data_IF_815568557173
#
_entry.id   IF_815568557173
#
_cell.length_a   1.000
_cell.length_b   1.000
_cell.length_c   1.000
_cell.angle_alpha   90.00
_cell.angle_beta   90.00
_cell.angle_gamma   90.00
#
_symmetry.space_group_name_H-M   'P 1'
#
loop_
_entity.id
_entity.type
_entity.pdbx_description
1 polymer ?
#
# COMPACT_ATOMS: atom_id res chain seq x y z
N UNK A 1 21.35 -45.60 -53.22
CA UNK A 1 20.88 -45.77 -51.88
C UNK A 1 20.94 -44.84 -50.65
N UNK A 2 20.85 -43.54 -50.76
CA UNK A 2 21.27 -42.06 -49.55
C UNK A 2 20.79 -42.45 -48.88
N UNK A 3 21.22 -42.76 -47.16
CA UNK A 3 20.78 -42.49 -45.92
C UNK A 3 20.78 -41.54 -45.32
N UNK A 4 19.31 -41.09 -45.09
CA UNK A 4 18.77 -40.05 -44.64
C UNK A 4 18.83 -40.18 -43.24
N UNK A 5 19.55 -39.81 -42.35
CA UNK A 5 20.13 -39.55 -41.02
C UNK A 5 19.09 -38.30 -40.20
N UNK A 6 17.66 -39.02 -39.57
CA UNK A 6 17.55 -38.06 -39.12
C UNK A 6 17.68 -37.70 -37.61
N UNK A 7 17.77 -36.06 -37.57
CA UNK A 7 18.47 -35.36 -36.04
C UNK A 7 17.27 -35.53 -35.52
N UNK A 8 16.86 -36.17 -34.29
CA UNK A 8 15.68 -35.66 -33.63
C UNK A 8 16.09 -34.48 -32.71
N UNK A 9 15.75 -33.02 -32.97
CA UNK A 9 16.27 -31.98 -31.67
C UNK A 9 15.11 -32.00 -30.63
N UNK A 10 15.76 -32.57 -29.39
CA UNK A 10 15.06 -32.37 -28.71
C UNK A 10 15.13 -30.99 -27.80
N UNK A 11 13.08 -30.32 -28.02
CA UNK A 11 13.17 -28.79 -27.65
C UNK A 11 13.02 -29.17 -25.59
N UNK A 12 14.01 -28.63 -24.97
CA UNK A 12 13.78 -28.47 -23.57
C UNK A 12 12.83 -27.52 -23.36
N UNK A 13 11.38 -27.51 -23.04
CA UNK A 13 10.91 -26.13 -22.51
C UNK A 13 11.53 -26.20 -21.10
N UNK A 14 12.07 -25.06 -21.18
CA UNK A 14 12.26 -24.56 -19.72
C UNK A 14 10.90 -23.87 -19.28
N UNK A 15 10.17 -24.72 -18.34
CA UNK A 15 8.96 -23.88 -17.95
C UNK A 15 9.91 -23.07 -16.56
N UNK A 16 9.59 -21.88 -17.28
CA UNK A 16 9.93 -20.57 -16.39
C UNK A 16 9.10 -20.85 -15.27
N UNK A 17 8.96 -21.20 -14.03
CA UNK A 17 8.23 -21.01 -12.97
C UNK A 17 8.11 -19.80 -12.34
N UNK A 18 6.45 -19.09 -13.38
CA UNK A 18 6.29 -17.94 -12.94
C UNK A 18 6.38 -18.22 -11.64
N UNK A 19 7.39 -17.95 -10.34
CA UNK A 19 6.93 -17.15 -9.59
C UNK A 19 5.35 -16.79 -9.07
N UNK A 20 4.68 -16.92 -8.45
CA UNK A 20 3.55 -16.21 -8.02
C UNK A 20 4.00 -14.47 -7.32
N UNK A 21 4.52 -13.66 -8.19
CA UNK A 21 5.00 -12.28 -7.71
C UNK A 21 4.33 -12.32 -6.40
N UNK A 22 5.05 -12.38 -4.95
CA UNK A 22 3.93 -11.46 -4.29
C UNK A 22 3.34 -10.68 -4.47
N UNK A 23 2.14 -10.28 -3.97
CA UNK A 23 1.81 -8.93 -4.57
C UNK A 23 2.50 -7.33 -4.07
N UNK A 24 2.04 -6.85 -4.51
CA UNK A 24 3.06 -5.60 -4.91
C UNK A 24 2.54 -4.93 -3.29
N UNK A 25 3.60 -3.97 -2.97
CA UNK A 25 3.20 -2.75 -2.17
C UNK A 25 2.11 -2.11 -2.54
N UNK A 26 1.08 -1.82 -1.41
CA UNK A 26 -0.01 -1.27 -1.94
C UNK A 26 0.37 0.21 -1.63
N UNK A 27 0.12 1.11 -3.03
CA UNK A 27 0.36 2.63 -2.68
C UNK A 27 -0.18 3.11 -1.98
N UNK A 28 -1.23 2.85 -2.14
CA UNK A 28 -2.10 3.86 -0.65
C UNK A 28 -1.45 3.44 0.77
N UNK A 29 -1.27 1.83 0.87
CA UNK A 29 0.30 2.13 2.46
C UNK A 29 1.49 3.34 2.42
N UNK A 30 1.93 3.73 1.52
CA UNK A 30 3.22 4.20 1.08
C UNK A 30 3.27 5.85 1.67
N UNK A 31 4.40 6.11 2.43
CA UNK A 31 4.35 7.31 3.27
C UNK A 31 3.99 8.31 2.01
N UNK A 32 3.49 9.57 2.20
CA UNK A 32 3.31 10.34 1.06
C UNK A 32 4.87 10.68 0.16
N UNK A 33 5.80 11.16 0.74
CA UNK A 33 7.09 11.36 -0.13
C UNK A 33 7.74 10.25 -0.55
N UNK A 34 7.45 8.84 -0.02
CA UNK A 34 8.10 7.77 -0.31
C UNK A 34 7.78 7.97 -2.49
N UNK A 35 9.32 7.59 -2.80
CA UNK A 35 9.47 7.68 -4.49
C UNK A 35 9.23 6.58 -4.76
N UNK A 36 8.67 6.14 -5.92
CA UNK A 36 8.44 4.90 -7.07
C UNK A 36 9.79 4.03 -6.51
N UNK A 37 10.65 4.58 -7.03
CA UNK A 37 12.10 3.68 -7.11
C UNK A 37 12.62 3.55 -5.47
N UNK A 38 12.39 3.72 -4.18
CA UNK A 38 12.28 3.72 -2.98
C UNK A 38 11.18 2.38 -2.61
N UNK A 39 9.53 2.73 -3.09
CA UNK A 39 9.11 1.59 -3.05
C UNK A 39 9.55 0.38 -3.86
N UNK A 40 9.99 0.35 -4.90
CA UNK A 40 10.52 -0.57 -5.59
C UNK A 40 11.45 -1.72 -5.17
N UNK A 41 12.65 -1.03 -4.25
CA UNK A 41 13.36 -1.29 -3.47
C UNK A 41 13.28 -1.82 -2.41
N UNK A 42 12.28 -1.06 -1.51
CA UNK A 42 11.68 -1.70 0.13
C UNK A 42 11.04 -3.30 -0.63
N UNK A 43 10.07 -3.19 -1.69
CA UNK A 43 9.59 -4.52 -2.48
C UNK A 43 10.23 -5.38 -2.72
N UNK A 44 11.46 -5.58 -3.43
CA UNK A 44 12.47 -6.41 -3.13
C UNK A 44 12.83 -7.04 -1.95
N UNK A 45 12.95 -6.52 -0.85
CA UNK A 45 13.36 -6.95 0.30
C UNK A 45 11.74 -7.73 1.38
N UNK A 46 11.04 -7.32 1.10
CA UNK A 46 9.97 -7.89 1.51
C UNK A 46 9.20 -8.74 1.16
N UNK A 47 8.77 -8.72 -0.29
CA UNK A 47 7.71 -9.47 -0.75
C UNK A 47 7.31 -10.70 -0.12
N UNK A 48 8.69 -11.90 0.07
CA UNK A 48 8.43 -13.21 0.33
C UNK A 48 7.85 -13.09 1.82
N UNK A 49 8.14 -11.89 3.14
CA UNK A 49 7.20 -12.00 4.01
C UNK A 49 5.71 -10.93 3.93
N UNK A 50 5.10 -10.22 2.93
CA UNK A 50 4.03 -10.28 2.81
C UNK A 50 3.45 -11.66 2.53
N UNK A 51 3.75 -12.37 2.09
CA UNK A 51 3.12 -13.52 1.50
C UNK A 51 2.76 -14.38 2.64
N UNK A 52 3.91 -14.22 3.59
CA UNK A 52 4.22 -15.11 4.92
C UNK A 52 2.59 -14.22 6.38
N UNK A 53 2.76 -13.00 6.05
CA UNK A 53 1.91 -12.40 6.61
C UNK A 53 0.14 -12.87 6.24
N UNK A 54 -0.06 -13.16 5.08
CA UNK A 54 -1.23 -13.51 4.25
C UNK A 54 -1.28 -14.81 4.61
N UNK A 55 -0.32 -15.71 5.09
CA UNK A 55 -0.25 -17.19 5.56
C UNK A 55 -0.57 -16.79 7.33
N UNK A 56 -1.00 -16.11 7.76
CA UNK A 56 -0.76 -15.52 9.37
C UNK A 56 0.39 -15.37 10.07
N UNK A 57 0.97 -14.62 9.80
CA UNK A 57 2.30 -14.36 10.04
C UNK A 57 1.68 -13.05 10.99
N UNK A 58 2.66 -12.91 12.14
CA UNK A 58 1.98 -11.89 13.21
C UNK A 58 2.68 -10.37 12.57
N UNK A 59 2.46 -9.54 13.13
CA UNK A 59 3.01 -8.25 12.57
C UNK A 59 4.26 -8.09 13.54
N UNK A 60 4.40 -7.93 14.86
CA UNK A 60 5.86 -8.15 15.10
C UNK A 60 6.73 -8.63 15.01
N UNK A 61 6.37 -10.28 14.47
CA UNK A 61 7.24 -11.16 13.85
C UNK A 61 7.78 -10.66 12.22
N UNK A 62 6.91 -10.04 11.39
CA UNK A 62 7.04 -9.28 9.97
C UNK A 62 7.72 -8.36 10.26
N UNK A 63 7.22 -7.47 11.33
CA UNK A 63 8.32 -5.87 11.63
C UNK A 63 9.75 -6.68 12.11
N UNK A 64 9.86 -7.41 12.88
CA UNK A 64 11.34 -7.91 12.96
C UNK A 64 12.40 -8.23 12.21
N UNK A 65 11.42 -9.29 11.45
CA UNK A 65 11.93 -10.06 10.05
C UNK A 65 12.60 -8.64 9.24
N UNK A 66 11.82 -8.45 8.45
CA UNK A 66 11.71 -6.97 7.78
C UNK A 66 12.91 -6.37 8.31
N UNK A 67 12.90 -5.59 9.54
CA UNK A 67 14.18 -4.95 10.24
C UNK A 67 15.61 -5.60 9.89
N UNK A 68 15.49 -7.00 10.51
CA UNK A 68 16.72 -7.38 9.86
C UNK A 68 17.10 -7.41 9.07
N UNK A 69 16.43 -7.59 8.02
CA UNK A 69 16.79 -7.65 6.25
C UNK A 69 17.27 -6.37 5.83
N UNK A 70 16.54 -5.15 6.25
CA UNK A 70 16.47 -3.78 5.61
C UNK A 70 18.03 -3.74 7.03
N UNK A 71 18.39 -3.33 7.93
CA UNK A 71 19.78 -3.40 8.80
C UNK A 71 20.71 -3.91 7.81
N UNK A 72 21.15 -5.03 7.67
CA UNK A 72 21.83 -5.87 7.03
C UNK A 72 22.35 -5.44 5.40
N UNK A 73 21.15 -5.45 4.25
CA UNK A 73 21.54 -4.59 3.49
C UNK A 73 22.01 -2.94 4.04
N UNK A 74 21.36 -2.29 4.59
CA UNK A 74 21.96 -0.92 4.71
C UNK A 74 23.19 -0.91 5.24
N UNK A 75 23.85 -2.03 6.06
CA UNK A 75 25.10 -1.98 6.19
C UNK A 75 25.94 -2.91 5.30
N UNK A 76 25.67 -3.12 4.19
CA UNK A 76 26.30 -3.83 3.12
C UNK A 76 26.18 -3.05 2.22
N UNK A 77 25.30 -1.53 2.26
CA UNK A 77 25.44 -0.63 0.92
C UNK A 77 24.87 -1.09 -0.01
N UNK A 78 23.10 -1.98 0.30
CA UNK A 78 22.86 -2.85 -0.76
C UNK A 78 21.41 -2.05 -1.18
N UNK A 79 20.90 -0.87 -0.15
CA UNK A 79 19.58 -0.32 -0.11
C UNK A 79 19.77 0.85 -1.34
N UNK A 80 20.36 0.66 -2.34
CA UNK A 80 20.63 2.27 -3.68
C UNK A 80 20.57 3.42 -3.22
N UNK A 81 21.39 3.11 -1.71
CA UNK A 81 21.80 4.99 -1.47
C UNK A 81 20.02 5.31 -0.20
N UNK A 82 19.40 4.50 0.03
CA UNK A 82 18.56 4.92 0.98
C UNK A 82 18.70 4.57 2.37
N UNK A 83 18.33 5.25 2.88
CA UNK A 83 18.36 5.02 4.59
C UNK A 83 17.54 3.79 5.15
N UNK A 84 17.97 3.12 6.33
CA UNK A 84 17.07 1.80 6.95
C UNK A 84 15.63 2.71 7.05
N UNK A 85 15.99 3.98 7.44
CA UNK A 85 14.62 4.33 8.01
C UNK A 85 13.44 4.49 6.91
N UNK A 86 14.16 5.07 5.82
CA UNK A 86 13.46 4.96 4.69
C UNK A 86 12.45 3.75 3.72
N UNK A 87 13.22 2.99 4.13
CA UNK A 87 12.74 1.43 3.74
C UNK A 87 11.77 0.53 4.34
N UNK A 88 11.74 1.20 6.18
CA UNK A 88 11.28 0.62 7.32
C UNK A 88 10.17 1.26 6.99
N UNK A 89 9.85 2.10 7.12
CA UNK A 89 8.49 2.78 6.67
C UNK A 89 7.70 2.60 5.88
N UNK A 90 8.41 2.43 4.36
CA UNK A 90 7.43 1.45 3.20
C UNK A 90 6.99 0.14 4.01
N UNK A 91 7.62 -0.40 4.55
CA UNK A 91 7.04 -2.18 5.30
C UNK A 91 6.73 -2.18 6.11
N UNK A 92 6.68 -0.91 7.05
CA UNK A 92 5.81 -1.26 8.30
C UNK A 92 4.33 -0.88 8.08
N UNK A 93 4.27 -0.03 6.74
CA UNK A 93 2.85 0.16 6.25
C UNK A 93 2.15 -1.18 5.52
N UNK A 94 3.12 -1.36 4.51
CA UNK A 94 2.75 -2.25 3.99
C UNK A 94 2.16 -3.15 4.10
N UNK A 95 3.36 -4.18 5.46
CA UNK A 95 2.93 -5.24 6.67
C UNK A 95 1.91 -4.92 6.98
N UNK A 96 1.31 -3.93 7.55
CA UNK A 96 0.15 -3.38 8.45
C UNK A 96 -1.16 -3.58 7.36
N UNK A 97 -0.76 -2.86 6.62
CA UNK A 97 -2.23 -3.61 5.64
C UNK A 97 -2.38 -4.32 5.31
N UNK A 98 -1.56 -5.18 4.56
CA UNK A 98 -1.70 -6.73 4.40
C UNK A 98 -2.27 -7.49 5.28
N UNK A 99 -1.86 -7.38 6.82
CA UNK A 99 -2.29 -8.16 7.66
C UNK A 99 -3.84 -7.56 8.02
N UNK A 100 -4.49 -6.47 7.59
CA UNK A 100 -5.03 -6.05 7.96
C UNK A 100 -6.67 -6.33 7.43
N UNK A 101 -6.21 -6.42 5.89
CA UNK A 101 -6.91 -6.85 4.36
C UNK A 101 -7.23 -8.33 4.96
N UNK A 102 -6.13 -9.07 5.41
CA UNK A 102 -6.22 -10.59 5.69
C UNK A 102 -6.86 -11.03 6.56
N UNK A 103 -7.28 -10.35 7.76
CA UNK A 103 -7.95 -9.63 9.11
C UNK A 103 -9.13 -9.86 9.18
N UNK A 104 -9.25 -9.13 7.84
CA UNK A 104 -10.75 -8.37 8.14
C UNK A 104 -11.31 -8.12 6.73
N UNK A 105 -11.47 -9.14 5.34
CA UNK A 105 -11.43 -9.13 4.33
C UNK A 105 -12.70 -8.69 3.79
N UNK A 106 -14.24 -8.84 4.29
CA UNK A 106 -15.62 -8.75 4.44
C UNK A 106 -15.46 -6.84 4.70
N UNK A 107 -14.48 -6.27 5.79
CA UNK A 107 -14.10 -4.99 6.22
C UNK A 107 -14.37 -4.01 4.70
N UNK A 108 -13.12 -4.48 4.60
CA UNK A 108 -12.64 -3.76 2.91
C UNK A 108 -13.47 -3.71 1.92
N UNK A 109 -14.07 -5.15 1.46
CA UNK A 109 -15.20 -5.50 0.91
C UNK A 109 -15.94 -4.82 0.81
N UNK A 110 -16.98 -4.69 2.05
CA UNK A 110 -18.20 -3.50 2.28
C UNK A 110 -18.24 -2.40 2.27
N UNK A 111 -16.64 -1.84 2.71
CA UNK A 111 -16.71 -0.32 2.64
C UNK A 111 -16.08 0.26 1.48
N UNK A 112 -15.23 -0.22 0.35
CA UNK A 112 -14.77 0.39 -1.11
C UNK A 112 -16.08 1.03 -1.51
N UNK A 113 -17.12 0.69 -1.86
CA UNK A 113 -18.67 1.39 -2.41
C UNK A 113 -19.13 2.68 -1.28
N UNK A 114 -18.94 2.63 0.09
CA UNK A 114 -19.23 3.15 0.77
C UNK A 114 -18.71 4.50 0.59
N UNK A 115 -17.18 4.51 1.06
CA UNK A 115 -16.33 5.28 0.77
C UNK A 115 -16.30 6.23 -0.62
N UNK A 116 -16.00 5.17 -1.80
CA UNK A 116 -16.44 5.60 -2.99
C UNK A 116 -17.72 6.91 -3.35
N UNK A 117 -18.77 6.48 -2.59
CA UNK A 117 -19.84 7.62 -2.44
C UNK A 117 -19.67 8.52 -1.71
N UNK A 118 -18.82 8.26 -0.39
CA UNK A 118 -18.53 9.37 0.39
C UNK A 118 -17.74 10.74 -0.13
N UNK A 119 -16.75 10.20 -1.01
CA UNK A 119 -15.58 10.90 -1.59
C UNK A 119 -16.06 11.06 -2.97
N UNK A 120 -17.38 11.02 -3.49
CA UNK A 120 -17.10 10.42 -4.62
C UNK A 120 -16.80 12.29 -5.66
N UNK A 121 -17.34 13.33 -5.03
CA UNK A 121 -16.76 14.62 -5.44
C UNK A 121 -15.21 15.03 -5.36
N UNK A 122 -14.51 14.76 -4.45
CA UNK A 122 -13.32 14.15 -4.70
C UNK A 122 -12.85 13.95 -5.37
N UNK A 123 -13.10 12.66 -5.48
CA UNK A 123 -12.18 11.46 -7.00
C UNK A 123 -12.64 12.48 -8.04
N UNK A 124 -13.93 13.15 -8.82
CA UNK A 124 -14.06 13.89 -9.55
C UNK A 124 -13.13 14.75 -9.84
N UNK A 125 -13.03 15.87 -9.02
CA UNK A 125 -12.49 16.99 -9.08
C UNK A 125 -10.44 16.84 -9.06
N UNK A 126 -10.45 15.50 -8.53
CA UNK A 126 -8.87 15.01 -8.48
C UNK A 126 -8.29 14.62 -10.26
N UNK A 127 -9.62 13.78 -10.59
CA UNK A 127 -9.55 12.84 -12.03
C UNK A 127 -9.75 13.97 -12.92
N UNK A 128 -10.25 15.52 -13.15
CA UNK A 128 -10.44 16.67 -13.71
C UNK A 128 -8.86 17.45 -13.05
N UNK A 129 -8.08 17.17 -12.54
CA UNK A 129 -6.87 18.13 -12.11
C UNK A 129 -7.57 19.50 -11.52
N UNK A 130 -8.40 19.63 -10.86
CA UNK A 130 -9.06 20.80 -10.25
C UNK A 130 -8.28 21.14 -8.91
N UNK A 131 -7.74 19.65 -8.38
CA UNK A 131 -6.96 19.42 -7.14
C UNK A 131 -5.83 18.23 -7.14
N UNK A 132 -4.84 19.29 -6.26
CA UNK A 132 -3.84 18.11 -6.26
C UNK A 132 -3.77 16.84 -5.30
N UNK A 133 -2.88 15.69 -5.43
CA UNK A 133 -3.26 14.67 -4.59
C UNK A 133 -3.26 15.00 -3.27
N UNK A 134 -2.15 15.76 -2.72
CA UNK A 134 -2.65 16.12 -1.29
C UNK A 134 -3.66 16.89 -0.82
N UNK A 135 -4.38 17.72 -1.27
CA UNK A 135 -5.45 17.87 -1.21
C UNK A 135 -6.85 17.18 -1.70
N UNK A 136 -6.59 16.29 -2.40
CA UNK A 136 -8.06 15.20 -2.38
C UNK A 136 -7.46 14.10 -1.01
N UNK A 137 -6.58 13.83 -0.65
CA UNK A 137 -6.31 13.14 0.27
C UNK A 137 -6.60 14.06 1.73
N UNK A 138 -6.47 15.20 1.85
CA UNK A 138 -6.93 15.78 2.59
C UNK A 138 -8.76 15.81 3.07
N UNK A 139 -9.13 16.34 1.86
CA UNK A 139 -10.96 16.57 1.63
C UNK A 139 -11.29 15.07 1.42
N UNK A 140 -10.82 14.23 1.31
CA UNK A 140 -11.28 12.62 1.39
C UNK A 140 -11.42 12.37 2.84
N UNK A 141 -10.49 12.67 3.65
CA UNK A 141 -10.49 12.83 4.89
C UNK A 141 -11.56 13.41 5.56
N UNK A 142 -11.82 14.77 5.82
CA UNK A 142 -12.58 15.11 5.96
C UNK A 142 -14.10 15.28 5.84
N UNK A 143 -14.75 14.31 4.50
CA UNK A 143 -15.63 13.54 4.46
C UNK A 143 -15.80 12.68 4.92
N UNK A 144 -15.00 11.58 5.06
CA UNK A 144 -15.12 10.15 5.89
C UNK A 144 -15.60 10.91 7.40
N UNK A 145 -14.86 12.03 8.23
CA UNK A 145 -15.40 12.32 9.49
C UNK A 145 -16.68 12.76 9.32
N UNK A 146 -17.02 13.77 8.34
CA UNK A 146 -18.26 14.44 8.17
C UNK A 146 -19.43 13.74 7.74
N UNK A 147 -19.07 12.21 7.39
CA UNK A 147 -20.15 10.90 7.28
C UNK A 147 -20.66 10.76 8.76
N UNK A 148 -20.04 10.56 9.86
CA UNK A 148 -20.22 10.39 10.83
C UNK A 148 -20.86 11.70 11.52
N UNK A 149 -19.81 12.94 11.45
CA UNK A 149 -20.03 13.96 12.47
C UNK A 149 -20.87 15.19 11.23
N UNK A 150 -21.94 15.34 10.29
CA UNK A 150 -21.96 16.84 9.44
C UNK A 150 -21.59 17.55 10.20
N UNK A 151 -21.31 18.01 11.19
CA UNK A 151 -20.89 19.80 11.70
C UNK A 151 -19.39 19.33 11.92
N UNK A 152 -18.85 18.28 11.75
CA UNK A 152 -17.23 17.98 11.75
C UNK A 152 -16.45 19.55 10.91
N UNK A 153 -15.84 20.46 11.53
CA UNK A 153 -15.26 21.09 10.83
C UNK A 153 -13.70 21.08 11.05
N UNK A 154 -12.34 20.93 9.94
CA UNK A 154 -11.40 20.49 10.28
C UNK A 154 -10.51 22.11 11.02
N UNK A 155 -10.87 23.21 10.19
CA UNK A 155 -10.37 24.38 10.25
C UNK A 155 -10.80 24.49 12.38
N UNK A 156 -11.55 24.33 12.60
CA UNK A 156 -11.72 24.35 13.88
C UNK A 156 -11.32 23.68 15.24
N UNK A 157 -11.13 22.35 14.64
CA UNK A 157 -10.69 21.06 15.44
C UNK A 157 -9.56 21.30 15.30
N UNK A 158 -8.51 21.68 14.23
CA UNK A 158 -7.41 21.58 14.50
C UNK A 158 -6.18 22.57 14.50
N UNK A 159 -7.45 23.94 14.87
CA UNK A 159 -6.72 24.88 15.91
C UNK A 159 -6.64 24.70 17.25
N UNK A 160 -7.41 23.73 18.24
CA UNK A 160 -7.50 23.16 19.07
C UNK A 160 -6.21 22.48 19.74
N UNK A 161 -5.26 22.38 20.80
CA UNK A 161 -4.99 21.44 21.40
C UNK A 161 -5.46 20.13 20.92
N UNK A 162 -4.42 19.02 20.65
CA UNK A 162 -4.62 17.89 20.24
C UNK A 162 -5.08 17.72 21.18
N UNK A 163 -5.45 17.76 22.79
CA UNK A 163 -6.32 17.07 23.48
C UNK A 163 -7.65 17.37 23.87
N UNK A 164 -7.91 18.40 23.16
CA UNK A 164 -9.10 19.45 23.24
C UNK A 164 -9.98 19.21 21.82
N UNK A 165 -9.31 18.37 20.89
CA UNK A 165 -10.06 18.26 19.26
C UNK A 165 -11.23 17.34 19.58
N UNK A 166 -12.14 17.62 19.23
CA UNK A 166 -13.74 16.58 18.90
C UNK A 166 -13.59 15.83 18.03
N UNK A 167 -12.40 15.05 17.39
CA UNK A 167 -12.43 14.06 16.24
C UNK A 167 -13.09 12.87 16.43
N UNK A 168 -14.26 13.24 15.37
CA UNK A 168 -14.86 12.00 14.78
C UNK A 168 -14.14 10.32 14.87
N UNK A 169 -14.29 9.38 15.80
CA UNK A 169 -13.92 8.42 15.75
C UNK A 169 -14.36 7.64 14.69
N UNK A 170 -13.60 7.28 13.47
CA UNK A 170 -13.41 6.67 12.50
C UNK A 170 -12.56 5.60 12.22
N UNK A 171 -12.82 4.48 11.48
CA UNK A 171 -11.95 3.06 11.49
C UNK A 171 -10.82 3.54 10.55
N UNK A 172 -9.38 3.59 10.31
CA UNK A 172 -8.43 3.88 9.88
C UNK A 172 -8.19 3.22 8.22
N UNK A 173 -8.54 2.24 8.06
CA UNK A 173 -9.07 1.48 7.19
C UNK A 173 -9.96 2.07 6.22
N UNK A 174 -11.22 2.89 6.65
CA UNK A 174 -11.41 3.75 5.63
C UNK A 174 -10.63 5.40 4.89
N UNK A 175 -9.78 5.33 5.20
CA UNK A 175 -8.59 6.32 4.56
C UNK A 175 -7.60 5.51 3.85
N UNK A 176 -7.32 4.20 4.21
CA UNK A 176 -6.77 3.15 3.29
C UNK A 176 -7.53 3.31 2.06
N UNK A 177 -8.49 2.68 2.17
CA UNK A 177 -9.98 2.65 1.31
C UNK A 177 -9.69 3.87 0.05
N UNK A 178 -10.04 5.03 0.93
CA UNK A 178 -10.14 6.17 0.04
C UNK A 178 -9.20 6.52 -0.47
N UNK A 179 -7.49 6.59 -0.19
CA UNK A 179 -6.62 6.82 -0.86
C UNK A 179 -6.11 5.67 -1.92
N UNK A 180 -6.54 4.24 -1.92
CA UNK A 180 -6.83 3.54 -2.63
C UNK A 180 -7.37 4.21 -4.02
N UNK A 181 -9.03 4.78 -4.15
CA UNK A 181 -9.81 5.05 -4.88
C UNK A 181 -9.33 6.24 -5.21
N UNK A 182 -8.97 7.36 -4.63
CA UNK A 182 -8.14 8.40 -5.49
C UNK A 182 -7.17 7.78 -6.45
N UNK A 183 -5.72 7.00 -5.96
CA UNK A 183 -4.62 7.15 -6.54
C UNK A 183 -5.17 6.10 -8.11
N UNK A 184 -6.51 4.73 -7.81
CA UNK A 184 -7.02 4.21 -9.07
C UNK A 184 -7.18 5.43 -10.28
N UNK A 185 -7.64 6.83 -9.53
CA UNK A 185 -8.19 7.27 -10.95
C UNK A 185 -7.19 8.04 -11.70
N UNK A 186 -6.06 7.82 -11.92
CA UNK A 186 -4.55 8.10 -12.70
C UNK A 186 -3.68 7.42 -13.00
N UNK A 187 -4.88 5.91 -13.17
CA UNK A 187 -4.10 4.62 -13.78
C UNK A 187 -4.54 4.60 -14.76
#
# INVERSE_FOLDING_TARGET
MRKLSIILIATSIIASAITANAAPVPRESVPCNATEHQIVVAESYISGILDEVKNGMGFADAKAKSNRIFFNAWLNGQTSGYSYGELTAIANNAIFQYRDMYLRPNFYIENEEKVRAIIADVITQYANGEIDYAKAEFNARVKIYQSVNPAFNPDEEFAKDTCYRDIPSVDNSLFTIARKLILETKK
#
